data_IF_249627677151
#
_entry.id   IF_249627677151
#
_cell.length_a   1.000
_cell.length_b   1.000
_cell.length_c   1.000
_cell.angle_alpha   90.00
_cell.angle_beta   90.00
_cell.angle_gamma   90.00
#
_symmetry.space_group_name_H-M   'P 1'
#
loop_
_entity.id
_entity.type
_entity.pdbx_description
1 polymer ?
#
# COMPACT_ATOMS: atom_id res chain seq x y z
N UNK A 1 17.45 38.65 6.80
CA UNK A 1 17.18 37.65 5.77
C UNK A 1 16.80 36.22 6.49
N UNK A 2 16.74 35.77 7.84
CA UNK A 2 16.35 34.18 8.02
C UNK A 2 15.02 34.10 8.01
N UNK A 3 14.06 35.61 8.52
CA UNK A 3 12.38 35.64 8.63
C UNK A 3 11.87 35.45 6.95
N UNK A 4 12.56 35.47 5.74
CA UNK A 4 11.92 35.31 4.98
C UNK A 4 12.32 33.99 4.43
N UNK A 5 13.37 33.49 4.75
CA UNK A 5 13.13 31.70 4.22
C UNK A 5 12.40 31.46 5.06
N UNK A 6 11.92 31.36 6.48
CA UNK A 6 10.95 30.43 6.66
C UNK A 6 10.07 30.92 6.55
N UNK A 7 9.53 31.95 5.64
CA UNK A 7 7.73 32.18 5.06
C UNK A 7 7.89 31.59 4.29
N UNK A 8 9.38 31.89 3.26
CA UNK A 8 8.91 30.70 2.19
C UNK A 8 8.27 29.65 1.96
N UNK A 9 9.40 28.82 3.11
CA UNK A 9 9.04 27.51 3.18
C UNK A 9 7.99 27.29 3.87
N UNK A 10 7.20 27.52 4.51
CA UNK A 10 5.87 27.88 5.16
C UNK A 10 4.77 27.79 3.59
N UNK A 11 5.01 28.68 2.94
CA UNK A 11 4.24 29.08 2.10
C UNK A 11 4.32 28.14 1.00
N UNK A 12 5.65 27.58 0.67
CA UNK A 12 5.33 26.75 -0.35
C UNK A 12 4.86 25.14 -0.08
N UNK A 13 5.09 24.76 1.56
CA UNK A 13 4.63 23.42 1.96
C UNK A 13 3.25 23.46 2.39
N UNK A 14 2.72 24.65 2.71
CA UNK A 14 0.82 24.65 2.97
C UNK A 14 0.46 24.19 1.72
N UNK A 15 0.89 25.01 0.21
CA UNK A 15 0.57 25.10 -0.93
C UNK A 15 0.81 23.45 -1.43
N UNK A 16 1.63 22.64 -0.79
CA UNK A 16 1.56 21.35 -1.48
C UNK A 16 0.57 20.61 -1.32
N UNK A 17 0.30 20.81 0.27
CA UNK A 17 -0.82 20.00 1.16
C UNK A 17 -1.98 20.50 0.30
N UNK A 18 -2.58 21.54 0.41
CA UNK A 18 -3.51 22.12 -0.27
C UNK A 18 -4.00 21.36 -1.73
N UNK A 19 -2.85 21.14 -2.34
CA UNK A 19 -3.03 20.20 -3.68
C UNK A 19 -3.35 18.84 -3.80
N UNK A 20 -2.49 18.25 -2.65
CA UNK A 20 -2.71 16.83 -2.06
C UNK A 20 -3.91 16.78 -1.64
N UNK A 21 -4.82 17.21 -1.07
CA UNK A 21 -6.17 17.78 -0.69
C UNK A 21 -7.07 17.67 -1.42
N UNK A 22 -6.86 18.19 -3.16
CA UNK A 22 -7.83 18.20 -4.19
C UNK A 22 -7.86 17.01 -4.64
N UNK A 23 -6.76 15.82 -4.31
CA UNK A 23 -7.05 15.27 -5.04
C UNK A 23 -7.36 13.88 -4.36
N UNK A 24 -7.34 14.29 -2.67
CA UNK A 24 -8.14 13.32 -1.83
C UNK A 24 -9.79 13.24 -2.03
N UNK A 25 -10.27 12.12 -1.95
CA UNK A 25 -11.87 11.42 -1.61
C UNK A 25 -11.84 10.65 -0.39
N UNK A 26 -11.31 10.63 0.49
CA UNK A 26 -11.35 9.40 1.89
C UNK A 26 -11.20 10.79 2.81
N UNK A 27 -11.85 10.94 4.01
CA UNK A 27 -12.51 11.62 5.15
C UNK A 27 -11.19 10.65 5.96
N UNK A 28 -10.36 11.04 6.59
CA UNK A 28 -9.76 10.00 7.54
C UNK A 28 -9.65 11.17 9.01
N UNK A 29 -11.02 10.54 10.12
CA UNK A 29 -10.55 11.00 11.13
C UNK A 29 -8.92 10.82 11.67
N UNK A 30 -8.51 12.11 12.20
CA UNK A 30 -7.01 11.88 12.27
C UNK A 30 -5.73 12.34 11.82
N UNK A 31 -5.96 12.61 10.18
CA UNK A 31 -5.34 13.54 9.16
C UNK A 31 -4.31 12.02 8.48
N UNK A 32 -4.20 12.17 7.67
CA UNK A 32 -3.22 11.45 6.35
C UNK A 32 -1.79 10.85 7.83
N UNK A 33 -1.38 11.28 8.70
CA UNK A 33 -0.65 10.97 9.33
C UNK A 33 -0.55 9.97 10.19
N UNK A 34 -1.82 9.15 10.55
CA UNK A 34 -2.38 8.17 11.17
C UNK A 34 -2.18 7.16 10.68
N UNK A 35 -2.27 7.13 9.07
CA UNK A 35 -2.02 5.33 8.22
C UNK A 35 -0.61 5.43 8.49
N UNK A 36 -0.32 4.05 7.98
CA UNK A 36 1.08 3.92 7.85
C UNK A 36 2.30 4.12 9.13
N UNK A 37 3.63 3.34 9.07
CA UNK A 37 4.38 3.77 10.22
C UNK A 37 5.88 2.78 9.57
N UNK A 38 7.04 2.52 10.27
CA UNK A 38 7.85 1.92 10.30
C UNK A 38 7.51 0.39 10.29
N UNK A 39 8.10 -0.44 9.17
CA UNK A 39 7.71 -1.91 9.29
C UNK A 39 9.82 -2.37 9.06
N UNK A 40 9.29 -3.70 9.39
CA UNK A 40 10.70 -4.47 8.73
C UNK A 40 9.90 -6.05 8.50
N UNK A 41 9.80 -6.19 7.46
CA UNK A 41 9.25 -7.73 7.06
C UNK A 41 10.15 -8.42 6.17
N UNK A 42 9.98 -9.80 5.71
CA UNK A 42 10.45 -10.44 4.83
C UNK A 42 9.85 -10.54 3.37
N UNK A 43 10.67 -10.07 2.59
CA UNK A 43 9.85 -10.09 1.71
C UNK A 43 9.72 -11.52 0.71
N UNK A 44 9.41 -11.32 -0.64
CA UNK A 44 9.55 -13.18 -1.26
C UNK A 44 10.71 -13.44 -1.30
N UNK A 45 11.73 -12.94 -1.73
CA UNK A 45 12.58 -13.51 -1.80
C UNK A 45 13.53 -14.32 -0.56
N UNK A 46 12.81 -13.95 0.99
CA UNK A 46 13.23 -14.50 1.61
C UNK A 46 14.56 -13.55 2.18
N UNK A 47 14.66 -11.99 2.06
CA UNK A 47 15.08 -10.97 2.29
C UNK A 47 14.39 -9.97 3.39
N UNK A 48 14.84 -9.76 4.70
CA UNK A 48 14.60 -8.46 5.18
C UNK A 48 14.17 -7.50 4.64
N UNK A 49 13.44 -6.72 4.65
CA UNK A 49 13.09 -4.97 4.09
C UNK A 49 12.59 -4.61 4.60
N UNK A 50 13.08 -2.73 5.15
CA UNK A 50 12.32 -2.11 5.91
C UNK A 50 11.09 -1.09 4.94
N UNK A 51 10.28 -0.39 5.41
CA UNK A 51 9.29 0.53 4.99
C UNK A 51 10.09 1.53 3.98
N UNK A 52 11.54 1.52 4.27
CA UNK A 52 11.99 2.72 3.63
C UNK A 52 12.42 2.43 2.22
N UNK A 53 12.67 0.96 2.28
CA UNK A 53 13.13 0.15 1.22
C UNK A 53 11.82 0.30 0.21
N UNK A 54 10.78 -0.49 0.66
CA UNK A 54 9.63 -0.99 0.18
C UNK A 54 9.01 0.49 -0.54
N UNK A 55 8.55 1.66 0.39
CA UNK A 55 7.43 2.82 -0.05
C UNK A 55 9.09 3.84 -0.49
N UNK A 56 10.13 3.21 -1.27
CA UNK A 56 10.85 4.00 -1.85
C UNK A 56 10.44 4.74 -3.18
N UNK A 57 9.80 4.33 -3.96
CA UNK A 57 8.46 4.50 -4.94
C UNK A 57 7.13 4.89 -4.44
N UNK A 58 6.37 5.11 -5.30
CA UNK A 58 4.53 5.59 -5.02
C UNK A 58 4.32 3.53 -4.96
N UNK A 59 3.14 3.53 -4.02
CA UNK A 59 3.00 2.10 -3.66
C UNK A 59 1.68 1.90 -3.51
N UNK A 60 0.80 1.06 -4.37
CA UNK A 60 -0.38 0.66 -4.15
C UNK A 60 -0.27 -0.49 -2.60
N UNK A 61 -0.63 -0.68 -1.80
CA UNK A 61 -0.16 -1.32 -0.32
C UNK A 61 -1.93 -2.22 -0.07
N UNK A 62 -1.64 -3.15 -0.43
CA UNK A 62 -2.85 -4.26 -0.02
C UNK A 62 -2.39 -4.82 1.06
N UNK A 63 -3.39 -5.47 1.93
CA UNK A 63 -3.07 -6.71 3.16
C UNK A 63 -4.36 -7.63 2.54
N UNK A 64 -4.03 -8.87 2.32
CA UNK A 64 -4.50 -10.57 2.04
C UNK A 64 -3.58 -11.81 2.33
N UNK A 65 -4.29 -12.69 1.68
CA UNK A 65 -3.74 -13.70 1.47
C UNK A 65 -3.57 -14.73 1.06
N UNK A 66 -2.29 -15.31 0.43
CA UNK A 66 -2.67 -16.25 -0.89
C UNK A 66 -3.60 -17.44 -1.31
N UNK A 67 -4.35 -17.90 0.12
CA UNK A 67 -5.43 -18.60 0.19
C UNK A 67 -6.66 -18.45 -0.24
N UNK A 68 -6.64 -17.12 -0.27
CA UNK A 68 -8.34 -15.98 -0.53
C UNK A 68 -8.82 -16.83 -1.95
N UNK A 69 -9.79 -17.21 -1.90
CA UNK A 69 -10.20 -17.86 -3.35
C UNK A 69 -10.81 -17.07 -3.70
N UNK A 70 -10.92 -15.37 -3.32
CA UNK A 70 -12.28 -14.48 -3.92
C UNK A 70 -11.30 -13.38 -4.30
N UNK A 71 -11.85 -12.63 -3.07
CA UNK A 71 -11.38 -10.78 -3.14
C UNK A 71 -10.00 -10.35 -3.42
N UNK A 72 -9.03 -11.33 -2.91
CA UNK A 72 -7.23 -11.03 -2.83
C UNK A 72 -6.97 -11.01 -4.05
N UNK A 73 -6.95 -12.16 -4.95
CA UNK A 73 -6.80 -12.08 -6.33
C UNK A 73 -7.17 -11.21 -6.72
N UNK A 74 -8.57 -10.93 -7.01
CA UNK A 74 -9.27 -9.88 -7.54
C UNK A 74 -9.21 -8.60 -7.45
N UNK A 75 -8.97 -8.03 -5.86
CA UNK A 75 -7.99 -6.75 -5.56
C UNK A 75 -6.38 -6.66 -6.39
N UNK A 76 -5.91 -7.93 -5.83
CA UNK A 76 -4.28 -7.65 -6.46
C UNK A 76 -4.27 -7.42 -8.55
N UNK A 77 -5.19 -8.60 -8.91
CA UNK A 77 -5.30 -7.84 -10.46
C UNK A 77 -5.56 -6.60 -10.58
N UNK A 78 -6.83 -6.19 -9.85
CA UNK A 78 -7.44 -5.08 -10.36
C UNK A 78 -5.52 -3.96 -9.97
N UNK A 79 -5.17 -4.18 -9.21
CA UNK A 79 -4.11 -3.05 -8.70
C UNK A 79 -2.76 -3.35 -9.62
N UNK A 80 -2.62 -4.34 -10.04
CA UNK A 80 -1.62 -4.61 -10.92
C UNK A 80 -2.31 -4.20 -12.39
N UNK A 81 -3.46 -3.99 -13.08
CA UNK A 81 -4.07 -3.44 -13.88
C UNK A 81 -3.83 -1.92 -13.90
N UNK A 82 -3.97 -0.96 -12.95
CA UNK A 82 -4.26 0.15 -12.42
C UNK A 82 -2.36 0.35 -12.48
N UNK A 83 -1.59 -0.11 -12.05
CA UNK A 83 -0.18 -0.04 -12.40
C UNK A 83 0.19 0.06 -13.59
N UNK A 84 -0.16 -1.01 -14.64
CA UNK A 84 0.06 -1.43 -16.33
C UNK A 84 -0.26 0.14 -17.02
N UNK A 85 -1.42 0.53 -16.12
CA UNK A 85 -2.39 1.88 -16.73
C UNK A 85 -1.46 3.70 -16.05
N UNK A 86 -1.33 3.29 -15.43
CA UNK A 86 0.24 4.25 -14.60
C UNK A 86 1.56 4.51 -15.57
N UNK A 87 1.78 2.83 -15.65
CA UNK A 87 3.09 2.92 -16.52
C UNK A 87 3.02 3.32 -17.98
N UNK A 88 2.01 3.41 -18.42
CA UNK A 88 1.63 4.04 -20.24
C UNK A 88 1.58 4.98 -19.85
N UNK A 89 1.03 6.30 -18.67
CA UNK A 89 1.47 7.59 -18.22
C UNK A 89 2.66 7.88 -17.89
N UNK A 90 3.32 7.23 -17.94
CA UNK A 90 4.86 7.28 -17.70
C UNK A 90 5.17 7.78 -15.64
N UNK A 91 4.04 6.54 -15.05
CA UNK A 91 4.62 6.80 -13.73
C UNK A 91 4.61 5.40 -13.24
N UNK A 92 5.92 5.94 -12.41
CA UNK A 92 6.30 4.07 -11.91
C UNK A 92 5.86 4.28 -10.24
N UNK A 93 4.55 3.50 -10.48
CA UNK A 93 4.50 2.67 -9.11
C UNK A 93 4.58 1.11 -8.80
N UNK A 94 4.42 0.71 -7.85
CA UNK A 94 4.94 -0.41 -7.15
C UNK A 94 3.62 -1.19 -6.52
N UNK A 95 3.07 -2.04 -6.96
CA UNK A 95 1.97 -2.94 -6.21
C UNK A 95 2.96 -3.90 -5.32
N UNK A 96 2.35 -3.81 -3.79
CA UNK A 96 2.53 -4.62 -3.09
C UNK A 96 1.54 -5.19 -2.04
N UNK A 97 1.74 -6.62 -1.80
CA UNK A 97 1.27 -7.23 -1.34
C UNK A 97 1.40 -7.79 0.06
N UNK A 98 0.95 -7.21 1.12
CA UNK A 98 1.16 -7.73 2.61
C UNK A 98 0.54 -9.18 3.02
N UNK A 99 1.05 -10.25 3.12
CA UNK A 99 0.02 -11.48 3.72
C UNK A 99 0.16 -11.16 5.28
N UNK A 100 -1.36 -11.68 5.53
CA UNK A 100 -1.75 -11.55 6.87
C UNK A 100 -1.92 -13.29 7.43
N UNK A 101 -1.43 -14.18 6.71
CA UNK A 101 -1.41 -15.36 7.09
C UNK A 101 0.17 -15.89 7.01
N UNK A 102 0.93 -15.70 8.16
CA UNK A 102 1.99 -16.22 8.02
C UNK A 102 2.63 -17.65 8.35
N UNK A 103 1.27 -18.49 8.40
CA UNK A 103 1.52 -20.09 8.57
C UNK A 103 1.71 -20.48 7.01
N UNK A 104 0.79 -20.14 6.18
CA UNK A 104 0.59 -20.45 4.85
C UNK A 104 1.81 -19.70 3.62
N UNK A 105 1.32 -18.72 4.22
CA UNK A 105 2.32 -17.73 3.64
C UNK A 105 3.69 -16.89 3.28
N UNK A 106 4.80 -18.14 3.24
CA UNK A 106 6.08 -18.13 3.07
C UNK A 106 6.35 -17.84 1.83
N UNK A 107 7.78 -16.98 1.72
CA UNK A 107 8.63 -16.59 0.90
C UNK A 107 8.34 -17.21 -0.85
N UNK A 108 8.70 -18.81 -0.47
CA UNK A 108 8.56 -19.25 -1.97
C UNK A 108 7.04 -19.44 -2.43
N UNK A 109 6.00 -19.21 -1.50
CA UNK A 109 4.51 -19.13 -1.39
C UNK A 109 4.47 -17.76 -2.27
N UNK A 110 4.60 -17.02 -1.40
CA UNK A 110 4.63 -15.57 -1.92
C UNK A 110 4.87 -15.04 -3.80
N UNK A 111 6.29 -15.70 -3.63
CA UNK A 111 6.60 -15.34 -4.94
C UNK A 111 5.94 -15.59 -5.68
N UNK A 112 5.91 -17.31 -6.06
CA UNK A 112 4.91 -17.90 -7.22
C UNK A 112 3.56 -17.12 -7.35
N UNK A 113 3.21 -16.98 -6.00
CA UNK A 113 2.07 -16.16 -6.33
C UNK A 113 1.97 -14.21 -6.52
N UNK A 114 2.97 -13.58 -6.41
CA UNK A 114 2.92 -12.11 -6.61
C UNK A 114 3.69 -11.98 -8.30
N UNK A 115 4.59 -13.10 -8.83
CA UNK A 115 5.25 -13.57 -9.99
C UNK A 115 3.89 -13.49 -11.24
N UNK A 116 2.79 -14.39 -10.71
CA UNK A 116 1.53 -14.51 -11.22
C UNK A 116 0.71 -13.10 -11.09
N UNK A 117 0.67 -12.31 -10.35
CA UNK A 117 0.00 -11.50 -10.13
C UNK A 117 -0.06 -9.72 -11.24
N UNK A 118 1.55 -9.80 -10.85
CA UNK A 118 2.60 -8.62 -11.60
C UNK A 118 3.69 -8.66 -11.63
N UNK A 119 4.75 -8.50 -12.80
CA UNK A 119 6.35 -9.19 -12.44
C UNK A 119 7.12 -7.99 -11.14
N UNK A 120 6.02 -7.04 -11.30
CA UNK A 120 7.01 -6.19 -10.10
C UNK A 120 6.18 -6.45 -8.75
N UNK A 121 5.04 -6.91 -8.71
CA UNK A 121 4.38 -6.85 -7.25
C UNK A 121 5.53 -7.36 -6.31
N UNK A 122 5.44 -7.01 -5.05
CA UNK A 122 6.30 -6.94 -3.96
C UNK A 122 5.56 -8.06 -3.11
N UNK A 123 5.43 -9.07 -2.59
CA UNK A 123 5.17 -9.89 -1.58
C UNK A 123 6.13 -9.68 0.18
N UNK A 124 5.42 -9.51 0.83
CA UNK A 124 5.66 -9.42 1.60
C UNK A 124 5.39 -10.16 3.34
N UNK A 125 5.89 -10.98 3.64
CA UNK A 125 5.42 -11.66 5.10
C UNK A 125 6.51 -11.48 6.47
N UNK A 126 5.92 -11.99 7.36
CA UNK A 126 6.46 -11.77 8.61
C UNK A 126 6.34 -12.72 9.69
N UNK A 127 6.68 -12.29 11.32
CA UNK A 127 5.96 -13.02 11.52
C UNK A 127 4.52 -12.49 12.16
N UNK A 128 3.68 -13.13 12.97
CA UNK A 128 2.88 -12.75 13.30
C UNK A 128 2.70 -11.61 14.41
N UNK A 129 3.64 -11.40 15.15
CA UNK A 129 4.00 -9.97 15.48
C UNK A 129 4.00 -8.43 14.84
N UNK A 130 4.80 -9.21 14.25
CA UNK A 130 5.29 -8.37 12.77
C UNK A 130 4.21 -7.91 11.73
N UNK A 131 3.20 -9.10 11.63
CA UNK A 131 2.34 -9.00 10.62
C UNK A 131 1.24 -7.81 11.33
N UNK A 132 0.85 -8.71 12.79
CA UNK A 132 -0.19 -7.51 13.48
C UNK A 132 0.48 -5.93 13.83
N UNK A 133 1.64 -6.07 13.76
CA UNK A 133 2.02 -4.44 14.11
C UNK A 133 1.97 -3.72 12.50
N UNK A 134 2.28 -4.24 11.58
CA UNK A 134 1.68 -3.19 10.50
C UNK A 134 0.38 -2.73 10.11
N UNK A 135 -0.24 -4.16 10.03
CA UNK A 135 -1.78 -4.19 10.41
C UNK A 135 -2.03 -2.94 11.22
N UNK A 136 -1.98 -3.16 12.18
CA UNK A 136 -2.41 -1.98 13.35
C UNK A 136 -1.84 -0.18 12.88
N UNK A 137 -0.43 -0.31 12.43
CA UNK A 137 -0.07 1.14 11.81
C UNK A 137 -1.07 1.60 10.32
N UNK A 138 -1.29 0.39 9.49
CA UNK A 138 -1.96 1.02 8.67
C UNK A 138 -3.68 1.25 8.72
N UNK A 139 -3.94 0.45 10.43
CA UNK A 139 -5.45 0.65 10.68
C UNK A 139 -6.42 -0.39 10.04
N UNK A 140 -5.73 -1.12 9.77
CA UNK A 140 -5.98 -2.41 8.99
C UNK A 140 -6.47 -3.79 10.14
N UNK A 141 -7.81 -4.30 9.57
CA UNK A 141 -7.72 -5.73 10.74
C UNK A 141 -7.57 -6.80 10.08
N UNK A 142 -7.58 -7.75 10.55
CA UNK A 142 -7.70 -9.32 10.17
C UNK A 142 -7.60 -10.19 11.22
N UNK A 143 -8.21 -11.70 11.33
CA UNK A 143 -8.44 -12.31 11.79
C UNK A 143 -7.82 -13.86 11.52
N UNK A 144 -6.97 -14.50 11.87
CA UNK A 144 -6.55 -15.93 11.80
C UNK A 144 -7.17 -16.71 13.08
N UNK A 145 -7.59 -17.68 12.29
CA UNK A 145 -8.86 -18.23 13.05
C UNK A 145 -7.49 -19.23 14.27
N UNK A 146 -7.74 -19.19 15.68
CA UNK A 146 -6.59 -19.63 16.36
C UNK A 146 -6.46 -20.95 16.77
N UNK A 147 -7.28 -22.01 16.00
CA UNK A 147 -7.40 -23.35 15.85
C UNK A 147 -7.81 -23.89 14.86
N UNK A 148 -7.12 -23.60 13.77
CA UNK A 148 -7.64 -24.33 12.34
C UNK A 148 -7.57 -25.83 12.21
N UNK A 149 -8.73 -26.23 11.54
CA UNK A 149 -8.54 -27.76 11.69
C UNK A 149 -8.46 -28.58 10.66
N UNK A 150 -8.02 -27.78 9.32
CA UNK A 150 -6.93 -27.86 8.52
C UNK A 150 -6.20 -26.40 7.94
N UNK A 151 -5.19 -26.76 6.89
CA UNK A 151 -4.84 -25.52 5.83
C UNK A 151 -6.13 -24.53 5.15
N UNK A 152 -7.24 -25.18 4.71
CA UNK A 152 -8.08 -24.89 4.17
C UNK A 152 -9.02 -23.84 5.17
N UNK A 153 -8.71 -23.03 6.00
CA UNK A 153 -8.94 -21.87 6.80
C UNK A 153 -8.86 -20.74 5.90
N UNK A 154 -9.96 -19.96 6.64
CA UNK A 154 -10.37 -18.35 5.47
C UNK A 154 -9.51 -17.75 6.31
N UNK A 155 -9.33 -16.87 6.59
CA UNK A 155 -8.63 -15.20 7.05
C UNK A 155 -9.90 -14.13 6.86
N UNK A 156 -10.22 -13.98 7.50
CA UNK A 156 -10.86 -12.11 7.84
C UNK A 156 -10.54 -11.61 7.96
N UNK A 157 -10.19 -10.38 6.86
CA UNK A 157 -9.52 -8.86 6.48
C UNK A 157 -9.87 -7.92 6.02
N UNK A 158 -9.85 -6.74 6.33
CA UNK A 158 -10.14 -5.61 5.27
C UNK A 158 -9.53 -5.57 3.58
N UNK A 159 -10.46 -5.46 3.27
CA UNK A 159 -10.27 -5.30 1.88
C UNK A 159 -9.87 -3.98 0.98
N UNK A 160 -9.37 -3.21 1.90
CA UNK A 160 -8.30 -1.71 1.08
C UNK A 160 -6.93 -1.88 0.42
N UNK A 161 -6.76 -1.04 -0.16
CA UNK A 161 -5.61 -0.78 -1.08
C UNK A 161 -5.22 0.61 -0.53
N UNK A 162 -4.02 1.04 0.13
CA UNK A 162 -3.34 2.04 0.23
C UNK A 162 -2.83 2.24 -0.70
N UNK A 163 -2.84 3.82 -1.18
CA UNK A 163 -1.85 4.62 -1.59
C UNK A 163 -0.86 5.23 -1.04
N UNK A 164 0.73 4.76 -1.00
CA UNK A 164 1.90 5.24 -0.21
C UNK A 164 2.40 6.26 -1.37
N UNK A 165 3.02 7.43 -0.63
CA UNK A 165 3.91 8.12 -1.39
C UNK A 165 5.16 8.43 -0.63
N UNK A 166 6.37 8.50 -1.57
CA UNK A 166 7.36 8.58 -0.55
C UNK A 166 7.57 10.15 -0.05
N UNK A 167 8.68 10.08 1.57
CA UNK A 167 8.27 11.37 1.61
C UNK A 167 6.95 12.16 2.49
N UNK A 168 5.40 11.76 1.88
CA UNK A 168 4.46 12.13 2.20
C UNK A 168 3.47 11.10 3.45
N UNK A 169 3.94 9.72 3.06
CA UNK A 169 3.22 8.67 4.00
C UNK A 169 2.25 8.18 3.08
N UNK A 170 0.87 8.18 3.69
CA UNK A 170 -0.42 7.89 3.64
C UNK A 170 -1.18 9.07 2.29
N UNK A 171 -1.53 8.68 1.31
CA UNK A 171 -2.13 9.98 0.28
C UNK A 171 -3.76 9.30 0.24
N UNK A 172 -4.13 8.35 -0.45
CA UNK A 172 -6.03 7.72 -0.09
C UNK A 172 -5.66 6.72 -0.21
N UNK A 173 -7.47 5.99 0.08
CA UNK A 173 -7.94 4.62 0.24
C UNK A 173 -8.94 4.34 -0.82
N UNK A 174 -8.19 3.05 -1.31
CA UNK A 174 -9.35 2.80 -2.48
C UNK A 174 -9.88 1.60 -2.19
N UNK A 175 -11.06 1.17 -2.20
CA UNK A 175 -12.12 0.23 -2.01
C UNK A 175 -12.04 -0.75 -2.95
N UNK A 176 -12.80 -1.79 -2.30
CA UNK A 176 -12.60 -3.20 -3.12
C UNK A 176 -13.65 -2.69 -4.51
N UNK A 177 -14.43 -1.99 -4.58
CA UNK A 177 -15.32 -1.35 -5.58
C UNK A 177 -14.96 -0.21 -6.74
N UNK A 178 -13.61 -0.02 -6.34
CA UNK A 178 -13.18 1.18 -7.29
C UNK A 178 -12.13 0.17 -8.38
N UNK A 179 -12.54 0.52 -9.73
CA UNK A 179 -12.31 0.00 -10.84
C UNK A 179 -10.44 0.69 -10.77
N UNK A 180 -9.62 -0.57 -11.84
CA UNK A 180 -8.22 -0.19 -12.17
C UNK A 180 -8.30 1.40 -12.60
N UNK A 181 -9.07 1.94 -13.56
CA UNK A 181 -8.95 3.03 -14.44
C UNK A 181 -9.23 4.28 -12.78
N UNK A 182 -10.09 4.09 -12.08
CA UNK A 182 -10.00 5.00 -10.75
C UNK A 182 -9.21 5.15 -10.17
N UNK A 183 -8.50 3.66 -9.83
CA UNK A 183 -7.47 3.77 -9.15
C UNK A 183 -5.88 4.17 -9.70
N UNK A 184 -5.86 4.11 -10.69
CA UNK A 184 -4.67 4.74 -11.36
C UNK A 184 -5.20 6.16 -11.95
N UNK A 185 -6.39 7.00 -12.16
CA UNK A 185 -6.57 7.98 -12.09
C UNK A 185 -6.49 8.79 -10.90
N UNK A 186 -7.04 8.61 -9.80
CA UNK A 186 -6.77 9.17 -8.42
C UNK A 186 -5.23 8.97 -8.20
N UNK A 187 -4.31 7.85 -8.08
CA UNK A 187 -3.18 7.85 -8.15
C UNK A 187 -2.58 8.91 -8.67
N UNK A 188 -2.59 8.54 -10.27
CA UNK A 188 -2.13 9.75 -11.04
C UNK A 188 -2.27 11.62 -10.66
N UNK A 189 -3.20 11.64 -9.86
CA UNK A 189 -3.39 13.58 -9.69
C UNK A 189 -2.53 13.42 -8.48
N UNK A 190 -2.39 12.52 -7.68
CA UNK A 190 -1.28 12.57 -6.65
C UNK A 190 0.19 12.58 -7.00
N UNK A 191 0.38 12.32 -8.21
CA UNK A 191 1.56 12.53 -8.22
C UNK A 191 2.39 13.19 -9.10
N UNK A 192 0.91 13.77 -9.81
CA UNK A 192 1.04 14.92 -10.10
C UNK A 192 1.34 16.00 -9.44
N UNK A 193 0.37 16.65 -7.92
CA UNK A 193 0.41 17.21 -7.15
C UNK A 193 1.41 17.00 -6.88
N UNK A 194 2.45 16.13 -6.66
CA UNK A 194 3.56 15.78 -5.85
C UNK A 194 5.00 16.54 -6.89
N UNK A 195 4.71 16.76 -8.01
CA UNK A 195 5.97 17.12 -8.61
C UNK A 195 5.83 18.68 -9.25
N UNK A 196 4.41 19.01 -9.05
CA UNK A 196 4.22 20.54 -8.92
C UNK A 196 4.86 21.52 -7.54
N UNK A 197 5.01 20.51 -6.54
CA UNK A 197 5.38 21.37 -5.54
C UNK A 197 6.82 20.92 -5.12
N UNK A 198 7.89 20.61 -6.07
CA UNK A 198 9.40 20.96 -5.68
C UNK A 198 9.43 21.40 -6.50
#
# INVERSE_FOLDING_TARGET
>A
MAIALVATYSVTRKSGLDALDACRTSKIMGGSAAIGGPFTLMDENGRLVTDAEVLAKPALVYFGYTYCPDVCPTDAARNAEAVDVLEEQGYEVTPVFISVDANRDTPPVLKEWTDFMHPRMIGLTGTPDQLKAVAQAYKTLYQVPENPVDDTYLVDHMTQTFLMLPGTGFAEIFSHDDSADRVAEKTACFLEATTASN
#
